data_IF_802683809113
#
_entry.id   IF_802683809113
#
_cell.length_a   1.000
_cell.length_b   1.000
_cell.length_c   1.000
_cell.angle_alpha   90.00
_cell.angle_beta   90.00
_cell.angle_gamma   90.00
#
_symmetry.space_group_name_H-M   'P 1'
#
loop_
_entity.id
_entity.type
_entity.pdbx_description
1 polymer ?
#
# COMPACT_ATOMS: atom_id res chain seq x y z
N UNK A 1 -11.74 -12.30 -15.30
CA UNK A 1 -10.38 -11.38 -15.09
C UNK A 1 -9.56 -11.35 -16.57
N UNK A 2 -9.50 -10.40 -17.44
CA UNK A 2 -8.87 -9.78 -18.68
C UNK A 2 -7.07 -9.40 -18.48
N UNK A 3 -6.67 -9.43 -19.64
CA UNK A 3 -5.77 -8.80 -19.55
C UNK A 3 -5.69 -7.06 -19.54
N UNK A 4 -5.69 -6.12 -18.75
CA UNK A 4 -5.80 -5.06 -18.79
C UNK A 4 -6.82 -4.31 -17.53
N UNK A 5 -7.45 -5.76 -16.80
CA UNK A 5 -8.65 -5.54 -15.63
C UNK A 5 -7.50 -4.85 -14.81
N UNK A 6 -8.33 -4.13 -14.01
CA UNK A 6 -7.12 -3.14 -12.54
C UNK A 6 -7.89 -3.41 -11.69
N UNK A 7 -7.38 -3.71 -10.44
CA UNK A 7 -7.97 -3.49 -9.30
C UNK A 7 -6.87 -2.18 -8.74
N UNK A 8 -8.24 -1.24 -8.17
CA UNK A 8 -7.52 -0.16 -7.42
C UNK A 8 -7.89 -0.03 -6.11
N UNK A 9 -7.01 0.41 -5.33
CA UNK A 9 -7.32 0.27 -3.72
C UNK A 9 -6.82 2.47 -3.40
N UNK A 10 -7.51 2.46 -2.73
CA UNK A 10 -7.20 3.70 -1.89
C UNK A 10 -7.82 3.73 -0.72
N UNK A 11 -6.83 4.22 0.03
CA UNK A 11 -6.55 4.36 1.69
C UNK A 11 -6.17 4.82 2.07
N UNK A 12 -7.07 5.88 3.48
CA UNK A 12 -6.61 6.78 4.58
C UNK A 12 -6.11 6.05 5.64
N UNK A 13 -4.81 6.62 5.93
CA UNK A 13 -3.95 5.84 7.20
C UNK A 13 -3.47 6.91 7.78
N UNK A 14 -4.09 6.70 9.18
CA UNK A 14 -3.53 8.21 10.31
C UNK A 14 -2.44 7.20 11.04
N UNK A 15 -1.00 8.24 11.48
CA UNK A 15 -0.22 7.76 12.56
C UNK A 15 -0.31 8.87 13.96
N UNK A 16 -0.20 8.21 15.01
CA UNK A 16 -0.78 8.80 15.86
C UNK A 16 0.80 10.02 16.53
N UNK A 17 0.14 11.22 17.47
CA UNK A 17 1.46 11.51 17.92
C UNK A 17 2.25 10.85 18.70
N UNK A 18 2.84 9.74 18.55
CA UNK A 18 4.00 9.28 19.35
C UNK A 18 5.68 9.48 18.85
N UNK A 19 6.30 9.32 19.97
CA UNK A 19 7.68 9.47 19.52
C UNK A 19 8.32 7.99 18.84
N UNK A 20 7.30 6.69 18.49
CA UNK A 20 7.65 5.58 18.33
C UNK A 20 8.03 5.89 16.21
N UNK A 21 8.46 4.65 15.95
CA UNK A 21 8.74 4.87 14.88
C UNK A 21 7.71 3.87 14.17
N UNK A 22 7.35 4.54 12.88
CA UNK A 22 6.43 3.63 12.22
C UNK A 22 6.57 3.55 10.67
N UNK A 23 5.96 2.08 10.42
CA UNK A 23 5.98 1.82 8.86
C UNK A 23 4.43 1.17 8.28
N UNK A 24 4.24 1.80 7.30
CA UNK A 24 3.24 1.39 6.57
C UNK A 24 3.74 0.52 5.71
N UNK A 25 2.72 -0.51 5.21
CA UNK A 25 2.87 -1.36 3.50
C UNK A 25 1.32 -1.53 3.61
N UNK A 26 1.50 -1.67 1.83
CA UNK A 26 0.80 -2.30 1.14
C UNK A 26 1.20 -3.62 0.53
N UNK A 27 0.40 -4.76 0.41
CA UNK A 27 0.00 -6.26 0.21
C UNK A 27 -0.59 -6.72 -1.13
N UNK A 28 -0.30 -7.28 -1.93
CA UNK A 28 -1.24 -8.18 -2.91
C UNK A 28 -0.99 -9.06 -2.97
N UNK A 29 -1.39 -10.42 -2.31
CA UNK A 29 -1.47 -11.35 -2.03
C UNK A 29 0.01 -11.42 -0.83
N UNK A 30 1.17 -12.10 -1.25
CA UNK A 30 2.36 -12.56 -0.57
C UNK A 30 3.39 -10.86 -0.97
N UNK A 31 3.02 -9.94 -1.99
CA UNK A 31 4.29 -9.05 -2.50
C UNK A 31 3.98 -7.63 -2.26
N UNK A 32 5.31 -7.41 -1.38
CA UNK A 32 4.88 -5.74 -0.80
C UNK A 32 4.80 -4.82 -2.42
N UNK A 33 3.75 -4.34 -2.40
CA UNK A 33 3.24 -3.37 -3.31
C UNK A 33 3.76 -1.68 -3.20
N UNK A 34 3.61 -1.37 -2.06
CA UNK A 34 4.31 -0.35 -1.23
C UNK A 34 4.45 -0.39 0.44
N UNK A 35 5.67 0.49 0.14
CA UNK A 35 6.07 0.66 1.94
C UNK A 35 6.51 1.86 1.75
N UNK A 36 6.33 2.62 3.12
CA UNK A 36 6.91 3.39 3.87
C UNK A 36 8.43 3.17 4.54
N UNK A 37 9.08 3.82 4.33
CA UNK A 37 10.68 3.46 5.25
C UNK A 37 10.33 4.00 6.46
N UNK A 38 10.78 3.55 7.98
CA UNK A 38 10.25 3.30 9.73
C UNK A 38 10.74 4.87 10.13
N UNK A 39 9.84 5.84 9.90
CA UNK A 39 9.71 6.82 10.59
C UNK A 39 9.28 7.19 11.91
N UNK A 40 9.31 8.46 12.79
CA UNK A 40 8.80 9.03 13.80
C UNK A 40 7.24 9.82 12.99
N UNK A 41 6.25 9.11 12.80
CA UNK A 41 5.53 10.08 11.74
C UNK A 41 4.71 10.43 13.03
N UNK A 42 4.45 11.91 12.98
CA UNK A 42 3.97 12.45 14.09
C UNK A 42 2.38 12.61 13.59
N UNK A 43 1.47 12.45 14.59
CA UNK A 43 -0.27 13.18 13.43
C UNK A 43 0.07 13.40 12.31
N UNK A 44 0.15 12.32 11.57
CA UNK A 44 0.59 12.76 10.03
C UNK A 44 -0.81 11.78 9.51
N UNK A 45 -1.09 12.05 8.24
CA UNK A 45 -2.46 11.29 7.86
C UNK A 45 -1.84 10.76 6.34
N UNK A 46 -1.73 9.61 5.72
CA UNK A 46 -1.65 9.32 4.52
C UNK A 46 -2.86 9.04 3.47
N UNK A 47 -2.97 9.81 2.31
CA UNK A 47 -3.93 8.86 1.28
C UNK A 47 -3.25 7.98 0.56
N UNK A 48 -2.96 6.62 0.05
CA UNK A 48 -2.48 5.88 -0.03
C UNK A 48 -3.47 5.41 -1.66
N UNK A 49 -3.60 5.45 -2.63
CA UNK A 49 -3.39 5.10 -3.69
C UNK A 49 -2.48 3.63 -4.62
N UNK A 50 -3.09 2.28 -5.02
CA UNK A 50 -2.37 1.75 -5.62
C UNK A 50 -2.99 0.96 -6.30
N UNK A 51 -2.80 0.60 -7.56
CA UNK A 51 -2.90 -0.10 -9.12
C UNK A 51 -2.21 -1.16 -9.15
N UNK A 52 -3.72 -2.28 -9.33
CA UNK A 52 -3.03 -3.44 -9.66
C UNK A 52 -3.59 -4.09 -11.13
N UNK A 53 -2.44 -4.00 -11.76
CA UNK A 53 -3.09 -4.17 -13.31
C UNK A 53 -2.75 -5.76 -13.61
N UNK A 54 -3.80 -6.67 -14.19
CA UNK A 54 -3.23 -7.98 -14.70
C UNK A 54 -2.59 -8.01 -15.75
N UNK A 55 -1.66 -8.57 -15.90
CA UNK A 55 -1.14 -8.93 -17.33
C UNK A 55 -1.51 -10.17 -17.97
N UNK A 56 -1.16 -11.40 -16.81
CA UNK A 56 -1.47 -12.73 -17.20
C UNK A 56 -2.56 -12.85 -15.77
N UNK A 57 -2.66 -14.49 -16.06
CA UNK A 57 -3.86 -15.03 -14.54
C UNK A 57 -2.22 -15.11 -13.81
N UNK A 58 -1.11 -15.35 -13.64
CA UNK A 58 -0.08 -15.64 -13.15
C UNK A 58 1.14 -14.28 -12.57
N UNK A 59 0.65 -13.13 -13.48
CA UNK A 59 1.86 -12.06 -13.57
C UNK A 59 0.88 -10.79 -13.87
N UNK A 60 1.32 -9.75 -12.24
CA UNK A 60 0.79 -8.62 -12.34
C UNK A 60 1.51 -7.68 -12.38
N UNK A 61 1.24 -6.18 -12.52
CA UNK A 61 2.16 -5.20 -12.13
C UNK A 61 1.47 -4.05 -11.12
N UNK A 62 2.34 -3.74 -10.34
CA UNK A 62 1.64 -2.75 -9.38
C UNK A 62 2.30 -1.58 -9.74
N UNK A 63 1.55 -0.07 -9.19
CA UNK A 63 1.72 0.80 -8.33
C UNK A 63 1.09 1.27 -7.13
N UNK A 64 2.22 1.78 -6.54
CA UNK A 64 1.65 2.39 -5.08
C UNK A 64 2.23 3.97 -4.58
N UNK A 65 1.29 4.82 -4.67
CA UNK A 65 1.48 6.44 -4.46
C UNK A 65 1.11 6.77 -3.20
N UNK A 66 1.76 7.08 -2.38
CA UNK A 66 0.87 8.00 -1.13
C UNK A 66 1.63 9.54 -1.04
N UNK A 67 -0.02 10.04 -0.68
CA UNK A 67 0.34 11.68 -0.70
C UNK A 67 0.32 11.85 0.96
N UNK A 68 1.32 12.27 1.42
CA UNK A 68 1.14 13.18 2.89
C UNK A 68 1.31 14.72 2.72
N UNK A 69 -0.14 15.20 3.42
CA UNK A 69 -0.77 16.64 3.78
C UNK A 69 0.82 17.31 4.32
N UNK A 70 1.62 16.39 5.26
CA UNK A 70 2.67 16.79 5.60
C UNK A 70 4.04 16.52 5.61
N UNK A 71 4.86 17.25 5.21
CA UNK A 71 5.71 17.50 4.26
C UNK A 71 7.74 16.07 4.61
N UNK A 72 7.55 15.92 5.98
CA UNK A 72 8.50 15.18 6.43
C UNK A 72 8.68 13.79 6.53
N UNK A 73 7.82 13.32 5.91
CA UNK A 73 7.62 11.57 5.17
C UNK A 73 8.02 11.17 4.01
N UNK A 74 9.53 10.38 3.95
CA UNK A 74 9.51 9.82 2.78
C UNK A 74 8.62 8.65 2.58
N UNK A 75 7.56 8.27 1.58
CA UNK A 75 6.85 7.15 1.02
C UNK A 75 7.86 6.69 -0.38
N UNK A 76 8.38 5.25 -0.39
CA UNK A 76 9.16 4.97 -0.95
C UNK A 76 8.15 3.25 -1.74
N UNK A 77 7.87 3.56 -2.63
CA UNK A 77 7.71 2.11 -3.28
C UNK A 77 8.71 1.30 -3.04
N UNK A 78 8.00 -0.33 -3.04
CA UNK A 78 9.11 -1.38 -2.66
C UNK A 78 10.21 -1.68 -3.63
N UNK A 79 10.70 -0.98 -4.30
CA UNK A 79 11.53 -0.86 -5.60
C UNK A 79 12.10 -0.13 -5.33
N UNK A 80 12.89 0.76 -4.75
CA UNK A 80 13.95 1.91 -4.79
C UNK A 80 13.19 3.10 -5.60
N UNK A 81 13.04 3.84 -5.10
CA UNK A 81 13.11 5.58 -5.58
C UNK A 81 12.45 5.58 -6.96
N UNK A 82 11.29 6.46 -7.44
CA UNK A 82 10.63 6.23 -8.56
C UNK A 82 9.61 5.66 -9.18
N UNK A 83 8.90 5.98 -9.84
CA UNK A 83 7.70 5.83 -10.41
C UNK A 83 7.69 4.00 -11.04
N UNK A 84 8.25 3.33 -9.77
CA UNK A 84 8.17 1.95 -9.54
C UNK A 84 7.47 0.99 -9.44
N UNK A 85 6.72 0.24 -10.69
CA UNK A 85 5.99 -0.65 -10.71
C UNK A 85 6.88 -1.92 -9.90
N UNK A 86 5.79 -2.95 -9.10
CA UNK A 86 6.27 -3.75 -8.88
C UNK A 86 5.92 -4.67 -9.55
N UNK A 87 6.35 -5.88 -9.66
CA UNK A 87 5.86 -7.07 -10.44
C UNK A 87 5.32 -8.31 -9.80
N UNK A 88 3.84 -8.30 -8.84
CA UNK A 88 3.22 -9.31 -8.08
C UNK A 88 2.94 -10.88 -9.22
N UNK A 89 3.36 -11.53 -9.02
CA UNK A 89 3.62 -12.77 -9.27
C UNK A 89 2.53 -13.91 -8.83
N UNK A 90 1.07 -13.34 -8.35
CA UNK A 90 0.04 -14.20 -7.72
C UNK A 90 -1.15 -15.22 -8.31
N UNK A 91 -1.44 -15.83 -8.29
CA UNK A 91 -2.38 -17.00 -9.29
C UNK A 91 -3.58 -16.13 -8.95
N UNK A 92 -4.28 -15.59 -9.86
CA UNK A 92 -5.66 -14.93 -9.72
C UNK A 92 -6.72 -15.85 -10.78
N UNK A 93 -6.18 -17.71 -10.65
CA UNK A 93 -7.37 -18.07 -10.46
C UNK A 93 -8.15 -18.39 -8.90
N UNK A 94 -7.85 -18.23 -7.81
CA UNK A 94 -8.66 -17.84 -6.90
C UNK A 94 -8.42 -16.66 -6.07
N UNK A 95 -8.87 -16.22 -5.29
CA UNK A 95 -9.15 -15.12 -4.40
C UNK A 95 -7.28 -14.47 -4.21
N UNK A 96 -7.57 -13.55 -4.10
CA UNK A 96 -5.88 -12.84 -3.43
C UNK A 96 -6.28 -11.40 -2.61
N UNK A 97 -5.49 -11.38 -1.77
CA UNK A 97 -5.79 -10.94 -0.57
C UNK A 97 -5.32 -9.50 -0.67
N UNK A 98 -5.69 -8.70 -0.78
CA UNK A 98 -4.97 -7.02 -0.49
C UNK A 98 -5.16 -6.69 0.97
N UNK A 99 -3.93 -6.48 1.51
CA UNK A 99 -3.66 -6.12 2.70
C UNK A 99 -2.92 -4.80 2.93
N UNK A 100 -3.16 -3.85 4.33
CA UNK A 100 -2.29 -3.04 4.62
C UNK A 100 -1.93 -3.10 5.84
N UNK A 101 -0.69 -3.14 6.20
CA UNK A 101 0.47 -3.70 7.26
C UNK A 101 0.73 -2.22 7.88
N UNK A 102 0.65 -1.73 9.45
CA UNK A 102 1.53 -0.69 10.32
C UNK A 102 2.18 -1.77 10.77
N UNK A 103 3.62 -1.20 11.15
CA UNK A 103 4.35 -1.58 11.77
C UNK A 103 4.39 -0.46 12.96
N UNK A 104 5.01 -0.50 14.13
CA UNK A 104 5.28 0.37 15.34
C UNK A 104 6.61 -0.40 15.27
N UNK A 105 7.43 0.71 16.12
CA UNK A 105 8.83 0.12 16.90
C UNK A 105 8.70 -0.38 18.63
N UNK A 106 7.48 -0.31 18.70
CA UNK A 106 6.84 -0.40 20.13
C UNK A 106 5.97 -1.23 20.32
N UNK A 107 5.99 -2.68 19.89
CA UNK A 107 5.37 -3.56 20.17
C UNK A 107 3.69 -3.26 21.53
N UNK A 108 2.40 -3.69 20.56
CA UNK A 108 1.53 -3.46 21.83
C UNK A 108 0.99 -1.88 21.52
N UNK A 109 1.76 -1.30 21.03
CA UNK A 109 1.72 0.90 20.60
C UNK A 109 -0.19 0.66 20.00
N UNK A 110 -1.00 0.56 20.92
CA UNK A 110 -2.53 0.70 20.05
C UNK A 110 -2.37 1.36 20.05
N UNK A 111 -3.01 1.69 18.58
CA UNK A 111 -3.42 3.10 17.62
C UNK A 111 -2.44 3.85 17.26
N UNK A 112 -1.57 3.28 17.44
CA UNK A 112 -0.14 4.18 16.76
C UNK A 112 -0.37 4.35 15.32
N UNK A 113 -1.06 3.31 14.67
CA UNK A 113 -1.34 3.07 13.08
C UNK A 113 -2.86 2.68 13.33
N UNK A 114 -3.49 3.55 12.14
CA UNK A 114 -5.06 3.31 11.88
C UNK A 114 -5.16 3.53 10.67
N UNK A 115 -6.00 2.34 10.10
CA UNK A 115 -6.72 2.30 8.83
C UNK A 115 -7.98 3.38 9.24
N UNK A 116 -8.31 4.21 8.47
CA UNK A 116 -9.22 5.14 8.61
C UNK A 116 -10.52 4.51 7.39
N UNK A 117 -10.30 4.59 6.31
CA UNK A 117 -11.10 4.10 5.45
C UNK A 117 -10.45 3.29 4.29
N UNK A 118 -10.65 1.89 3.20
CA UNK A 118 -10.49 1.78 2.54
C UNK A 118 -11.52 1.42 1.32
N UNK A 119 -11.26 2.18 -0.16
CA UNK A 119 -12.08 2.22 -1.28
C UNK A 119 -11.32 1.30 -2.16
N UNK A 120 -11.86 0.08 -2.38
CA UNK A 120 -11.69 -1.04 -3.49
C UNK A 120 -12.69 -1.12 -4.83
N UNK A 121 -12.19 -0.56 -5.49
CA UNK A 121 -12.28 -0.66 -6.95
C UNK A 121 -12.03 -1.69 -8.04
N UNK A 122 -12.82 -2.38 -8.86
CA UNK A 122 -12.06 -3.29 -10.28
C UNK A 122 -12.95 -2.65 -11.31
N UNK A 123 -12.01 -2.10 -12.27
CA UNK A 123 -12.60 -1.34 -13.49
C UNK A 123 -11.50 -2.59 -14.60
N UNK A 124 -12.64 -2.96 -15.69
CA UNK A 124 -12.70 -4.15 -16.54
C UNK A 124 -11.69 -3.00 -17.82
N UNK A 125 -10.68 -4.19 -18.62
CA UNK A 125 -10.20 -3.23 -19.50
C UNK A 125 -11.14 -3.40 -20.78
N UNK A 126 -10.97 -2.24 -21.65
CA UNK A 126 -11.72 -1.70 -22.63
C UNK A 126 -11.43 -2.82 -24.08
#
# INVERSE_FOLDING_TARGET
VNAGDTVRLRTWVRCAATANNKAIKVYFGGTVIGSSTGQTFNNVGFDIEAYIFRVTQTTQKALCVAVQPNIDAAWSIATGGGLNTSAPAEDLSGAVTISIAGISSVAGAANDIQVLATVIDYITAV
#
